data_IF_147905925824
#
_entry.id   IF_147905925824
#
_cell.length_a   1.000
_cell.length_b   1.000
_cell.length_c   1.000
_cell.angle_alpha   90.00
_cell.angle_beta   90.00
_cell.angle_gamma   90.00
#
_symmetry.space_group_name_H-M   'P 1'
#
loop_
_entity.id
_entity.type
_entity.pdbx_description
1 polymer ?
#
# COMPACT_ATOMS: atom_id res chain seq x y z
N UNK A 1 -14.16 10.56 2.81
CA UNK A 1 -14.62 9.50 4.36
C UNK A 1 -13.10 8.88 4.86
N UNK A 2 -12.78 8.88 6.04
CA UNK A 2 -11.18 8.31 6.33
C UNK A 2 -11.60 6.55 6.03
N UNK A 3 -12.58 5.88 6.27
CA UNK A 3 -12.66 4.65 6.02
C UNK A 3 -12.83 4.40 4.38
N UNK A 4 -13.25 4.72 3.73
CA UNK A 4 -12.84 5.00 2.29
C UNK A 4 -11.35 5.24 1.61
N UNK A 5 -10.94 5.87 2.14
CA UNK A 5 -9.54 6.15 2.06
C UNK A 5 -8.92 5.40 2.53
N UNK A 6 -8.71 4.22 3.61
CA UNK A 6 -8.30 2.97 3.95
C UNK A 6 -8.48 1.84 2.92
N UNK A 7 -9.49 1.55 2.51
CA UNK A 7 -10.07 0.81 1.78
C UNK A 7 -9.59 0.76 0.61
N UNK A 8 -9.55 1.99 -0.10
CA UNK A 8 -8.79 2.23 -1.64
C UNK A 8 -7.33 1.99 -1.47
N UNK A 9 -6.31 2.74 -0.39
CA UNK A 9 -5.25 2.29 0.01
C UNK A 9 -4.41 1.44 0.17
N UNK A 10 -5.63 0.21 0.67
CA UNK A 10 -5.44 -1.61 0.90
C UNK A 10 -5.64 -1.80 -0.51
N UNK A 11 -6.49 -1.92 -1.29
CA UNK A 11 -6.65 -2.33 -2.19
C UNK A 11 -5.68 -1.70 -3.20
N UNK A 12 -4.75 -0.59 -3.15
CA UNK A 12 -4.22 -0.28 -4.34
C UNK A 12 -2.31 -1.08 -3.65
N UNK A 13 -2.64 -1.02 -2.52
CA UNK A 13 -0.86 -1.73 -1.84
C UNK A 13 -1.24 -3.09 -2.48
N UNK A 14 -2.02 -3.76 -2.61
CA UNK A 14 -2.57 -5.27 -2.74
C UNK A 14 -2.29 -5.26 -4.31
N UNK A 15 -2.89 -4.88 -5.09
CA UNK A 15 -3.34 -4.69 -6.70
C UNK A 15 -2.44 -4.24 -7.33
N UNK A 16 -1.46 -3.10 -6.50
CA UNK A 16 -0.55 -2.34 -7.63
C UNK A 16 0.18 -1.05 -6.66
N UNK A 17 1.44 -2.18 -6.15
CA UNK A 17 1.97 -1.75 -5.01
C UNK A 17 3.12 -1.01 -5.29
N UNK A 18 3.65 -1.34 -6.89
CA UNK A 18 4.31 -0.54 -7.47
C UNK A 18 4.19 0.81 -7.39
N UNK A 19 2.74 1.42 -8.07
CA UNK A 19 2.18 2.86 -8.11
C UNK A 19 2.08 3.39 -6.92
N UNK A 20 1.60 2.63 -5.39
CA UNK A 20 1.86 3.46 -4.32
C UNK A 20 3.25 3.92 -3.90
N UNK A 21 4.14 2.81 -4.25
CA UNK A 21 5.29 3.27 -3.92
C UNK A 21 6.04 4.42 -4.36
N UNK A 22 5.68 4.36 -5.85
CA UNK A 22 6.53 5.84 -6.95
C UNK A 22 5.74 6.83 -6.19
N UNK A 23 4.47 7.15 -6.09
CA UNK A 23 3.67 7.77 -6.32
C UNK A 23 3.85 8.66 -4.27
N UNK A 24 4.05 7.72 -3.31
CA UNK A 24 3.88 7.73 -2.29
C UNK A 24 4.35 6.98 -1.46
N UNK A 25 6.11 6.56 -1.05
CA UNK A 25 7.09 5.90 -0.47
C UNK A 25 6.78 5.62 0.95
N UNK A 26 6.14 6.98 1.65
CA UNK A 26 6.29 6.53 3.44
C UNK A 26 4.95 6.37 3.42
N UNK A 27 3.78 6.14 2.88
CA UNK A 27 2.26 5.17 2.85
C UNK A 27 2.67 3.89 2.40
N UNK A 28 3.43 3.68 1.50
CA UNK A 28 4.01 2.26 1.10
C UNK A 28 4.48 1.91 2.51
N UNK A 29 5.65 2.29 2.90
CA UNK A 29 6.74 1.78 4.31
C UNK A 29 5.64 1.69 5.19
N UNK A 30 4.56 2.99 5.47
CA UNK A 30 3.81 2.34 6.79
C UNK A 30 2.93 1.00 6.03
N UNK A 31 2.20 1.01 5.32
CA UNK A 31 1.17 -0.08 5.13
C UNK A 31 2.31 -1.70 4.98
N UNK A 32 3.30 -1.46 4.51
CA UNK A 32 4.53 -2.38 4.65
C UNK A 32 5.05 -2.81 5.95
N UNK A 33 5.10 -2.00 7.45
CA UNK A 33 5.11 -2.22 8.95
C UNK A 33 3.58 -2.92 8.90
N UNK A 34 2.70 -2.08 8.65
CA UNK A 34 1.36 -2.25 9.33
C UNK A 34 0.70 -3.62 9.08
N UNK A 35 1.43 -3.92 7.72
CA UNK A 35 0.91 -5.54 7.22
C UNK A 35 1.51 -6.44 7.73
N UNK A 36 3.39 -6.03 8.11
CA UNK A 36 4.44 -7.05 8.13
C UNK A 36 4.70 -7.87 6.69
N UNK A 37 4.02 -7.36 5.61
CA UNK A 37 3.88 -8.00 3.90
C UNK A 37 4.29 -6.93 3.27
N UNK A 38 5.32 -7.46 2.25
CA UNK A 38 5.96 -6.48 1.13
C UNK A 38 5.50 -7.30 0.10
N UNK A 39 3.86 -6.44 -0.56
CA UNK A 39 3.94 -6.81 -2.29
C UNK A 39 4.50 -7.33 -2.93
N UNK A 40 5.00 -6.28 -3.16
CA UNK A 40 6.60 -5.91 -4.24
C UNK A 40 7.06 -7.05 -4.44
N UNK A 41 7.53 -8.00 -3.21
CA UNK A 41 8.11 -9.59 -3.10
C UNK A 41 7.47 -10.36 -3.69
N UNK A 42 6.63 -10.05 -4.26
CA UNK A 42 5.28 -11.39 -4.45
C UNK A 42 5.47 -11.44 -6.22
N UNK A 43 5.85 -10.30 -6.58
CA UNK A 43 6.27 -10.89 -8.43
C UNK A 43 7.59 -11.35 -8.53
#
# INVERSE_FOLDING_TARGET
NPAEFFSVVTETFFEKPYYLKKKRPELYELFADYYQVDPLTWT
#
